data_IF_971707607521
#
_entry.id   IF_971707607521
#
_cell.length_a   1.000
_cell.length_b   1.000
_cell.length_c   1.000
_cell.angle_alpha   90.00
_cell.angle_beta   90.00
_cell.angle_gamma   90.00
#
_symmetry.space_group_name_H-M   'P 1'
#
loop_
_entity.id
_entity.type
_entity.pdbx_description
1 polymer ?
#
# COMPACT_ATOMS: atom_id res chain seq x y z
N UNK A 1 -8.19 17.99 14.60
CA UNK A 1 -7.95 16.74 15.65
C UNK A 1 -7.12 17.77 16.21
N UNK A 2 -6.37 17.39 17.72
CA UNK A 2 -5.34 18.51 18.22
C UNK A 2 -4.32 17.23 18.85
N UNK A 3 -3.53 17.14 18.44
CA UNK A 3 -2.33 16.44 18.66
C UNK A 3 -1.07 17.36 19.04
N UNK A 4 -1.01 17.29 20.66
CA UNK A 4 0.46 17.38 21.07
C UNK A 4 1.62 16.83 20.99
N UNK A 5 2.87 17.75 20.19
CA UNK A 5 4.21 17.58 19.69
C UNK A 5 4.77 17.89 20.87
N UNK A 6 6.09 17.37 21.07
CA UNK A 6 7.37 17.78 21.53
C UNK A 6 7.96 19.12 21.08
N UNK A 7 8.61 19.97 21.71
CA UNK A 7 9.84 20.87 21.15
C UNK A 7 10.57 20.01 20.30
N UNK A 8 11.30 18.69 20.48
CA UNK A 8 11.96 18.50 19.32
C UNK A 8 11.28 18.39 18.36
N UNK A 9 9.88 17.57 18.26
CA UNK A 9 9.03 17.13 17.18
C UNK A 9 9.27 18.60 16.15
N UNK A 10 8.27 19.59 17.14
CA UNK A 10 7.93 20.90 16.44
C UNK A 10 9.15 21.78 15.49
N UNK A 11 10.35 21.69 16.24
CA UNK A 11 12.00 22.12 15.87
C UNK A 11 12.57 21.50 14.65
N UNK A 12 12.03 19.90 14.63
CA UNK A 12 12.66 19.31 13.44
C UNK A 12 11.27 19.48 11.98
N UNK A 13 10.28 19.43 12.38
CA UNK A 13 9.17 19.93 11.54
C UNK A 13 9.38 21.67 10.68
N UNK A 14 10.09 22.58 11.14
CA UNK A 14 10.21 23.93 11.12
C UNK A 14 11.16 23.57 10.73
N UNK A 15 12.59 22.68 10.58
CA UNK A 15 13.67 22.52 9.77
C UNK A 15 13.19 22.15 8.49
N UNK A 16 12.34 20.89 8.39
CA UNK A 16 11.53 20.70 7.30
C UNK A 16 11.13 21.33 6.29
N UNK A 17 10.30 22.40 6.55
CA UNK A 17 9.14 23.06 6.42
C UNK A 17 10.82 24.35 5.82
N UNK A 18 11.47 24.90 6.78
CA UNK A 18 12.54 25.59 6.13
C UNK A 18 13.72 25.58 4.67
N UNK A 19 13.80 24.21 4.94
CA UNK A 19 14.99 23.49 3.78
C UNK A 19 13.91 23.66 2.58
N UNK A 20 12.70 23.99 2.62
CA UNK A 20 12.17 23.72 1.32
C UNK A 20 11.33 22.16 1.02
N UNK A 21 11.79 21.45 1.70
CA UNK A 21 11.53 19.96 1.10
C UNK A 21 9.93 20.04 1.34
N UNK A 22 9.08 20.83 2.15
CA UNK A 22 7.61 20.14 2.79
C UNK A 22 7.18 22.24 2.71
N UNK A 23 6.20 22.32 2.01
CA UNK A 23 5.59 23.49 1.71
C UNK A 23 4.78 24.16 3.44
N UNK A 24 4.33 22.96 3.85
CA UNK A 24 3.55 23.18 5.18
C UNK A 24 3.74 22.24 6.39
N UNK A 25 3.54 22.34 7.93
CA UNK A 25 3.74 21.94 8.70
C UNK A 25 2.69 20.69 8.72
N UNK A 26 1.80 20.53 8.25
CA UNK A 26 0.73 19.38 8.06
C UNK A 26 1.41 18.30 6.76
N UNK A 27 2.11 19.14 5.64
CA UNK A 27 2.54 18.04 4.72
C UNK A 27 3.16 17.32 5.15
N UNK A 28 4.25 17.57 5.95
CA UNK A 28 5.42 17.10 6.84
C UNK A 28 4.68 15.97 7.29
N UNK A 29 3.41 16.03 8.76
CA UNK A 29 2.86 15.10 9.36
C UNK A 29 2.17 13.81 8.39
N UNK A 30 1.48 14.11 7.46
CA UNK A 30 1.17 13.56 6.45
C UNK A 30 1.59 12.65 5.55
N UNK A 31 2.99 12.98 5.56
CA UNK A 31 4.45 12.37 5.11
C UNK A 31 4.63 11.22 6.10
N UNK A 32 4.80 11.82 7.39
CA UNK A 32 5.06 10.56 8.24
C UNK A 32 4.02 9.45 8.43
N UNK A 33 2.89 10.41 8.54
CA UNK A 33 1.42 8.83 8.39
C UNK A 33 1.59 7.64 7.33
N UNK A 34 1.73 8.50 5.95
CA UNK A 34 2.08 7.38 4.80
C UNK A 34 3.33 6.55 4.97
N UNK A 35 4.14 7.23 5.65
CA UNK A 35 5.72 6.51 6.18
C UNK A 35 5.18 5.41 6.73
N UNK A 36 4.60 5.09 8.03
CA UNK A 36 3.56 4.48 8.69
C UNK A 36 3.01 3.37 7.81
N UNK A 37 2.59 3.56 7.45
CA UNK A 37 1.42 2.90 6.58
C UNK A 37 2.27 1.52 5.48
N UNK A 38 3.38 2.68 4.99
CA UNK A 38 4.11 1.97 4.44
C UNK A 38 4.80 0.64 4.89
N UNK A 39 5.38 1.33 5.91
CA UNK A 39 6.60 0.26 6.97
C UNK A 39 5.31 -1.16 6.72
N UNK A 40 4.38 -1.24 7.13
CA UNK A 40 3.13 -1.79 7.44
C UNK A 40 3.15 -2.78 6.58
N UNK A 41 3.21 -1.91 5.37
CA UNK A 41 3.27 -2.91 3.86
C UNK A 41 4.29 -3.75 3.69
N UNK A 42 5.57 -2.85 3.69
CA UNK A 42 6.66 -3.44 4.18
C UNK A 42 6.98 -4.96 4.64
N UNK A 43 6.07 -5.07 5.79
CA UNK A 43 6.13 -6.29 6.68
C UNK A 43 5.55 -7.26 5.99
N UNK A 44 4.30 -6.92 5.44
CA UNK A 44 3.48 -7.92 4.66
C UNK A 44 3.28 -8.26 3.52
N UNK A 45 4.10 -7.59 2.82
CA UNK A 45 4.11 -7.78 1.21
C UNK A 45 5.02 -9.40 1.10
N UNK A 46 6.43 -9.40 1.68
CA UNK A 46 7.16 -10.12 1.44
C UNK A 46 6.74 -11.46 1.51
N UNK A 47 6.10 -11.50 2.24
CA UNK A 47 5.61 -12.84 2.49
C UNK A 47 4.69 -13.16 1.34
N UNK A 48 3.42 -12.80 1.48
CA UNK A 48 2.76 -12.34 -0.22
C UNK A 48 3.76 -13.23 -1.43
N UNK A 49 4.93 -12.39 -1.75
CA UNK A 49 5.85 -12.37 -3.15
C UNK A 49 6.88 -14.05 -2.65
N UNK A 50 6.84 -14.15 -1.07
CA UNK A 50 7.76 -15.21 -1.73
C UNK A 50 6.84 -16.62 -1.69
N UNK A 51 5.92 -16.90 -1.08
CA UNK A 51 4.59 -17.86 -1.84
C UNK A 51 4.11 -17.90 -3.24
N UNK A 52 4.34 -16.30 -3.94
CA UNK A 52 3.83 -16.60 -4.99
C UNK A 52 4.90 -17.34 -5.85
N UNK A 53 5.98 -17.06 -5.14
CA UNK A 53 7.25 -17.47 -6.14
C UNK A 53 7.85 -19.17 -5.95
N UNK A 54 7.05 -19.09 -4.89
CA UNK A 54 7.49 -21.05 -4.67
C UNK A 54 6.06 -21.46 -5.38
N UNK A 55 5.23 -21.35 -5.48
CA UNK A 55 3.85 -21.48 -6.01
C UNK A 55 4.53 -21.49 -7.16
N UNK A 56 5.59 -20.55 -8.32
CA UNK A 56 6.13 -20.80 -9.89
C UNK A 56 6.86 -21.57 -10.07
N UNK A 57 7.43 -22.24 -8.78
CA UNK A 57 8.57 -23.06 -8.70
C UNK A 57 7.92 -24.30 -8.83
N UNK A 58 7.39 -24.46 -8.08
CA UNK A 58 5.77 -25.71 -8.14
C UNK A 58 5.43 -26.05 -9.16
N UNK A 59 5.35 -25.07 -10.26
CA UNK A 59 4.65 -25.32 -11.64
C UNK A 59 3.02 -25.14 -11.11
N UNK A 60 2.76 -24.13 -10.55
CA UNK A 60 1.29 -24.00 -9.63
C UNK A 60 1.15 -22.73 -10.61
N UNK A 61 1.70 -21.95 -11.29
CA UNK A 61 1.03 -20.92 -12.21
C UNK A 61 -0.11 -21.44 -13.38
N UNK A 62 -1.04 -20.31 -13.10
CA UNK A 62 -2.30 -20.19 -13.91
C UNK A 62 -2.24 -19.46 -15.16
N UNK A 63 -2.19 -20.10 -16.19
CA UNK A 63 -2.40 -19.68 -17.41
C UNK A 63 -3.25 -18.07 -17.42
N UNK A 64 -2.92 -16.84 -17.99
CA UNK A 64 -4.02 -15.86 -17.38
C UNK A 64 -5.29 -15.23 -18.67
N UNK A 65 -4.69 -15.48 -19.40
CA UNK A 65 -6.03 -16.11 -20.43
C UNK A 65 -7.06 -16.90 -20.33
N UNK A 66 -6.66 -18.17 -19.37
CA UNK A 66 -7.82 -18.92 -19.15
C UNK A 66 -8.68 -18.47 -17.90
N UNK A 67 -7.51 -18.02 -16.91
CA UNK A 67 -8.42 -17.40 -15.73
C UNK A 67 -9.27 -16.12 -15.81
N UNK A 68 -8.95 -15.56 -16.75
CA UNK A 68 -9.59 -13.83 -17.64
C UNK A 68 -10.83 -14.85 -17.79
N UNK A 69 -10.78 -15.72 -18.89
CA UNK A 69 -12.11 -15.78 -19.58
C UNK A 69 -12.74 -16.98 -18.48
N UNK A 70 -12.84 -17.54 -17.63
CA UNK A 70 -13.00 -18.18 -16.05
C UNK A 70 -13.96 -17.18 -15.42
N UNK A 71 -13.04 -15.92 -15.26
CA UNK A 71 -13.56 -14.48 -14.22
C UNK A 71 -15.54 -14.22 -15.21
N UNK A 72 -14.92 -13.62 -16.74
CA UNK A 72 -15.68 -12.98 -17.47
C UNK A 72 -16.63 -14.24 -17.40
N UNK A 73 -17.09 -15.45 -17.83
CA UNK A 73 -17.82 -16.24 -17.67
C UNK A 73 -18.55 -16.65 -16.29
N UNK A 74 -17.92 -16.98 -15.48
CA UNK A 74 -18.30 -17.02 -13.89
C UNK A 74 -19.56 -15.48 -13.70
N UNK A 75 -18.66 -14.27 -13.98
CA UNK A 75 -20.04 -13.16 -14.14
C UNK A 75 -21.00 -13.43 -14.80
N UNK A 76 -21.21 -13.78 -16.13
CA UNK A 76 -22.64 -14.09 -16.57
C UNK A 76 -23.50 -14.44 -16.35
N UNK A 77 -23.10 -15.87 -15.58
CA UNK A 77 -24.03 -16.50 -14.39
C UNK A 77 -24.63 -15.67 -13.73
N UNK A 78 -24.74 -15.01 -12.91
CA UNK A 78 -24.86 -13.35 -11.82
C UNK A 78 -25.78 -13.01 -12.54
N UNK A 79 -25.96 -12.40 -14.10
CA UNK A 79 -26.68 -11.29 -14.44
C UNK A 79 -28.28 -12.26 -15.23
N UNK A 80 -27.95 -13.20 -15.43
CA UNK A 80 -29.24 -14.12 -16.04
C UNK A 80 -30.21 -14.77 -15.03
N UNK A 81 -30.18 -14.31 -13.66
CA UNK A 81 -30.85 -15.60 -12.82
C UNK A 81 -31.46 -14.25 -11.96
N UNK A 82 -31.89 -13.16 -12.34
CA UNK A 82 -32.76 -11.83 -11.75
C UNK A 82 -33.71 -11.21 -12.83
#
# INVERSE_FOLDING_TARGET
>A
MNIKLTPEQEKFIEIQVNSGNFATFEEVIDKAFKLLEYQQWMEETPEKIDSGVAELDRREGLDGEAVVMDILNSRVGWVEER
#
